data_IF_065004562344
#
_entry.id   IF_065004562344
#
_cell.length_a   1.000
_cell.length_b   1.000
_cell.length_c   1.000
_cell.angle_alpha   90.00
_cell.angle_beta   90.00
_cell.angle_gamma   90.00
#
_symmetry.space_group_name_H-M   'P 1'
#
loop_
_entity.id
_entity.type
_entity.pdbx_description
1 polymer ?
#
# COMPACT_ATOMS: atom_id res chain seq x y z
N UNK A 1 -18.72 -8.65 -3.98
CA UNK A 1 -17.82 -9.05 -2.27
C UNK A 1 -16.51 -8.19 -2.44
N UNK A 2 -16.53 -8.57 -1.12
CA UNK A 2 -15.17 -8.20 0.06
C UNK A 2 -13.78 -8.64 -0.53
N UNK A 3 -14.09 -9.86 -0.69
CA UNK A 3 -13.03 -10.77 -1.62
C UNK A 3 -12.49 -10.30 -3.25
N UNK A 4 -10.71 -10.06 -2.66
CA UNK A 4 -10.16 -9.73 -4.07
C UNK A 4 -10.72 -10.69 -5.67
N UNK A 5 -10.07 -12.30 -4.27
CA UNK A 5 -9.62 -13.36 -5.39
C UNK A 5 -10.84 -13.56 -6.11
N UNK A 6 -12.03 -13.90 -5.57
CA UNK A 6 -13.71 -14.08 -6.09
C UNK A 6 -14.37 -12.57 -6.61
N UNK A 7 -13.47 -11.98 -7.06
CA UNK A 7 -14.01 -10.66 -7.65
C UNK A 7 -13.44 -11.10 -9.29
N UNK A 8 -11.77 -11.16 -8.91
CA UNK A 8 -11.41 -12.24 -10.38
C UNK A 8 -11.69 -12.86 -10.98
N UNK A 9 -12.20 -14.24 -9.98
CA UNK A 9 -12.39 -15.15 -10.72
C UNK A 9 -13.96 -15.26 -11.42
N UNK A 10 -14.63 -14.10 -10.88
CA UNK A 10 -15.98 -14.16 -11.77
C UNK A 10 -15.51 -13.35 -13.20
N UNK A 11 -14.71 -11.91 -12.59
CA UNK A 11 -14.48 -11.03 -13.89
C UNK A 11 -13.80 -12.26 -15.01
N UNK A 12 -12.79 -13.01 -14.66
CA UNK A 12 -12.22 -13.51 -15.50
C UNK A 12 -13.02 -14.67 -16.65
N UNK A 13 -14.17 -15.09 -15.52
CA UNK A 13 -15.03 -16.14 -16.54
C UNK A 13 -15.90 -15.60 -17.03
N UNK A 14 -16.28 -14.29 -17.08
CA UNK A 14 -17.23 -13.21 -17.85
C UNK A 14 -16.30 -13.23 -19.24
N UNK A 15 -15.00 -12.84 -19.10
CA UNK A 15 -13.85 -12.39 -20.29
C UNK A 15 -13.54 -13.71 -21.20
N UNK A 16 -13.85 -15.31 -20.43
CA UNK A 16 -13.65 -16.29 -21.16
C UNK A 16 -14.91 -16.60 -21.94
N UNK A 17 -16.18 -16.00 -21.17
CA UNK A 17 -17.43 -16.29 -22.05
C UNK A 17 -17.64 -15.57 -22.95
N UNK A 18 -16.78 -14.29 -23.09
CA UNK A 18 -17.02 -13.04 -23.87
C UNK A 18 -15.91 -13.80 -25.75
N UNK A 19 -14.95 -14.47 -25.31
CA UNK A 19 -13.98 -15.14 -26.02
C UNK A 19 -14.70 -16.06 -26.83
N UNK A 20 -14.80 -17.11 -26.21
CA UNK A 20 -16.13 -17.79 -26.47
C UNK A 20 -16.94 -17.48 -27.28
N UNK A 21 -17.69 -16.65 -27.41
CA UNK A 21 -18.84 -15.78 -28.17
C UNK A 21 -18.63 -15.27 -29.65
N UNK A 22 -17.60 -14.25 -29.15
CA UNK A 22 -17.01 -13.38 -30.37
C UNK A 22 -15.69 -13.88 -30.91
N UNK A 23 -15.02 -14.54 -30.85
CA UNK A 23 -13.86 -14.71 -31.31
C UNK A 23 -13.89 -15.17 -32.47
N UNK A 24 -14.59 -16.27 -32.86
CA UNK A 24 -14.88 -17.30 -33.79
C UNK A 24 -15.56 -15.85 -35.07
N UNK A 25 -16.47 -15.13 -34.94
CA UNK A 25 -17.10 -13.85 -35.50
C UNK A 25 -16.26 -12.72 -35.81
N UNK A 26 -15.08 -12.49 -34.71
CA UNK A 26 -14.49 -11.54 -34.84
C UNK A 26 -13.21 -11.63 -34.25
N UNK A 27 -12.05 -12.32 -35.18
CA UNK A 27 -10.85 -12.92 -34.67
C UNK A 27 -9.96 -11.96 -33.73
N UNK A 28 -9.74 -10.77 -35.20
CA UNK A 28 -9.44 -9.10 -35.09
C UNK A 28 -9.27 -8.79 -33.48
N UNK A 29 -10.63 -8.75 -32.94
CA UNK A 29 -10.95 -8.33 -31.52
C UNK A 29 -9.78 -8.67 -30.40
N UNK A 30 -9.44 -9.92 -30.53
CA UNK A 30 -8.40 -10.44 -29.51
C UNK A 30 -7.60 -9.38 -28.74
N UNK A 31 -6.77 -8.90 -29.65
CA UNK A 31 -5.81 -7.98 -29.44
C UNK A 31 -6.23 -6.61 -28.29
N UNK A 32 -7.49 -6.40 -28.78
CA UNK A 32 -8.69 -5.42 -28.18
C UNK A 32 -9.39 -5.36 -26.83
N UNK A 33 -9.93 -6.99 -26.36
CA UNK A 33 -10.16 -7.45 -25.77
C UNK A 33 -10.16 -7.09 -24.39
N UNK A 34 -8.85 -6.77 -23.74
CA UNK A 34 -8.51 -6.33 -22.33
C UNK A 34 -8.66 -4.76 -22.58
N UNK A 35 -8.18 -4.05 -23.66
CA UNK A 35 -8.40 -2.62 -23.69
C UNK A 35 -10.43 -1.88 -23.20
N UNK A 36 -11.15 -3.15 -24.32
CA UNK A 36 -12.41 -2.83 -23.88
C UNK A 36 -12.77 -3.29 -22.55
N UNK A 37 -12.77 -4.42 -21.73
CA UNK A 37 -12.94 -4.53 -21.23
C UNK A 37 -12.13 -3.67 -19.62
N UNK A 38 -11.23 -3.37 -19.86
CA UNK A 38 -10.73 -2.75 -18.54
C UNK A 38 -11.78 -1.40 -18.93
N UNK A 39 -11.90 -0.69 -20.21
CA UNK A 39 -13.17 0.27 -20.62
C UNK A 39 -14.04 0.73 -20.12
N UNK A 40 -14.74 -0.64 -19.88
CA UNK A 40 -16.32 -1.14 -19.44
C UNK A 40 -16.16 -0.97 -18.22
N UNK A 41 -15.43 -1.74 -17.78
CA UNK A 41 -15.43 -1.84 -16.07
C UNK A 41 -15.42 -0.60 -15.54
N UNK A 42 -14.29 0.39 -15.95
CA UNK A 42 -13.89 1.60 -15.69
C UNK A 42 -15.54 2.37 -15.55
N UNK A 43 -16.23 2.43 -16.59
CA UNK A 43 -17.40 2.84 -16.58
C UNK A 43 -18.47 2.32 -15.82
N UNK A 44 -18.51 1.43 -15.63
CA UNK A 44 -19.63 0.83 -14.83
C UNK A 44 -19.01 1.35 -13.09
N UNK A 45 -18.22 0.84 -12.75
CA UNK A 45 -17.57 1.20 -11.20
C UNK A 45 -17.60 2.77 -10.93
N UNK A 46 -17.27 4.00 -12.06
CA UNK A 46 -17.33 4.84 -11.78
C UNK A 46 -18.90 5.65 -11.93
N UNK A 47 -20.19 4.85 -12.66
CA UNK A 47 -21.11 5.02 -12.57
C UNK A 47 -21.74 4.83 -11.26
N UNK A 48 -21.58 3.77 -10.79
CA UNK A 48 -21.72 3.06 -9.11
C UNK A 48 -21.50 4.14 -8.12
N UNK A 49 -19.82 4.59 -8.10
CA UNK A 49 -18.84 5.31 -6.94
C UNK A 49 -20.34 6.31 -7.09
N UNK A 50 -20.51 7.02 -8.34
CA UNK A 50 -21.42 8.23 -7.99
C UNK A 50 -22.73 8.41 -7.60
N UNK A 51 -23.66 7.12 -8.10
CA UNK A 51 -24.49 6.62 -7.31
C UNK A 51 -24.50 6.42 -5.62
N UNK A 52 -23.58 5.94 -5.04
CA UNK A 52 -22.85 5.68 -3.63
C UNK A 52 -22.69 4.51 -3.46
N UNK A 53 -22.52 2.99 -4.55
CA UNK A 53 -21.96 2.31 -4.47
C UNK A 53 -20.44 1.78 -4.65
N UNK A 54 -20.00 1.18 -3.96
CA UNK A 54 -18.61 0.35 -3.74
C UNK A 54 -18.91 -1.30 -4.04
N UNK A 55 -17.71 -1.17 -5.11
CA UNK A 55 -17.49 -3.14 -5.76
C UNK A 55 -17.93 -3.74 -4.54
N UNK A 56 -17.15 -3.92 -3.21
CA UNK A 56 -16.97 -4.59 -2.16
C UNK A 56 -18.14 -4.39 -0.97
N UNK A 57 -19.04 -3.38 -1.17
CA UNK A 57 -20.36 -3.45 -0.57
C UNK A 57 -20.68 -2.48 0.54
N UNK A 58 -19.61 -1.91 0.40
CA UNK A 58 -19.14 -0.59 2.17
C UNK A 58 -19.56 0.56 1.24
N UNK A 59 -19.90 1.33 2.18
CA UNK A 59 -20.50 2.64 2.50
C UNK A 59 -18.77 3.62 2.18
N UNK A 60 -19.18 4.72 1.16
CA UNK A 60 -18.03 5.61 0.84
C UNK A 60 -17.23 6.07 1.91
N UNK A 61 -17.31 6.13 3.34
CA UNK A 61 -16.78 6.47 4.69
C UNK A 61 -16.44 5.14 4.94
N UNK A 62 -17.03 3.77 4.71
CA UNK A 62 -16.44 2.45 5.54
C UNK A 62 -14.71 2.35 4.95
N UNK A 63 -14.48 1.90 6.79
CA UNK A 63 -13.10 1.68 6.40
C UNK A 63 -13.52 -0.19 7.08
N UNK A 64 -12.48 -1.11 6.04
CA UNK A 64 -12.09 -1.70 6.26
C UNK A 64 -11.38 -2.62 7.92
N UNK A 65 -11.74 -4.05 8.19
CA UNK A 65 -11.77 -4.28 9.51
C UNK A 65 -9.96 -4.08 9.65
N UNK A 66 -9.72 -4.04 10.95
CA UNK A 66 -8.54 -3.54 11.15
C UNK A 66 -8.47 -4.89 12.40
N UNK A 67 -6.74 -4.64 12.04
CA UNK A 67 -5.61 -5.42 12.87
C UNK A 67 -5.10 -5.37 13.46
N UNK A 68 -4.04 -5.84 14.55
CA UNK A 68 -2.53 -4.61 14.92
C UNK A 68 -2.26 -5.65 15.79
N UNK A 69 -1.26 -6.36 15.34
CA UNK A 69 -0.27 -7.22 16.13
C UNK A 69 1.46 -6.54 16.63
N UNK A 70 2.01 -6.44 17.72
CA UNK A 70 3.57 -5.91 17.99
C UNK A 70 3.88 -7.80 18.50
N UNK A 71 5.67 -7.28 18.32
CA UNK A 71 6.50 -7.98 18.67
C UNK A 71 5.95 -9.12 18.03
N UNK A 72 5.95 -9.37 16.96
CA UNK A 72 5.88 -10.32 16.39
C UNK A 72 7.13 -11.50 15.58
N UNK A 73 8.17 -10.56 15.44
CA UNK A 73 9.47 -11.02 15.54
C UNK A 73 10.27 -11.10 16.70
N UNK A 74 10.86 -12.01 17.04
CA UNK A 74 11.25 -12.07 18.28
C UNK A 74 12.59 -11.61 18.76
N UNK A 75 13.60 -11.37 17.27
CA UNK A 75 15.03 -10.86 17.59
C UNK A 75 15.31 -9.59 16.63
N UNK A 76 14.56 -8.69 16.71
CA UNK A 76 14.37 -7.25 15.76
C UNK A 76 13.92 -6.37 16.82
N UNK A 77 14.23 -5.00 17.32
CA UNK A 77 14.12 -3.94 18.13
C UNK A 77 12.96 -3.66 17.82
N UNK A 78 11.71 -3.94 17.08
CA UNK A 78 10.30 -3.94 17.38
C UNK A 78 9.86 -4.09 15.85
N UNK A 79 8.72 -4.90 15.81
CA UNK A 79 7.67 -5.02 14.72
C UNK A 79 6.42 -4.63 14.40
N UNK A 80 5.64 -4.45 14.16
CA UNK A 80 4.27 -4.75 13.57
C UNK A 80 3.52 -5.24 12.54
N UNK A 81 2.57 -5.95 12.41
CA UNK A 81 1.98 -6.46 11.49
C UNK A 81 0.45 -5.67 11.36
N UNK A 82 -0.14 -4.80 10.57
CA UNK A 82 -1.08 -3.81 10.20
C UNK A 82 -1.40 -4.58 9.12
N UNK A 83 -2.71 -5.19 9.41
CA UNK A 83 -4.04 -5.73 8.68
C UNK A 83 -4.89 -4.83 8.39
N UNK A 84 -6.05 -4.45 6.94
CA UNK A 84 -6.84 -3.88 6.92
C UNK A 84 -7.62 -4.71 5.80
N UNK A 85 -8.63 -5.50 5.74
CA UNK A 85 -9.23 -6.51 5.03
C UNK A 85 -7.94 -7.63 5.08
N UNK A 86 -8.11 -7.63 3.48
CA UNK A 86 -7.32 -8.43 3.17
C UNK A 86 -5.69 -7.80 2.92
N UNK A 87 -5.39 -6.01 2.84
CA UNK A 87 -4.15 -5.90 3.22
C UNK A 87 -3.13 -6.22 4.49
N UNK A 88 -2.33 -6.42 4.25
CA UNK A 88 -1.40 -6.89 5.11
C UNK A 88 -0.08 -6.32 5.13
N UNK A 89 0.74 -5.57 6.30
CA UNK A 89 2.16 -4.61 6.12
C UNK A 89 2.78 -5.42 7.49
N UNK A 90 4.01 -6.22 7.18
CA UNK A 90 4.80 -6.59 8.25
C UNK A 90 5.94 -5.07 8.22
N UNK A 91 6.00 -4.43 9.43
CA UNK A 91 7.18 -2.98 9.17
C UNK A 91 7.81 -3.69 10.44
N UNK A 92 9.07 -3.57 10.47
CA UNK A 92 10.13 -4.02 11.59
C UNK A 92 11.46 -2.58 11.72
N UNK A 93 11.32 -2.44 12.56
CA UNK A 93 12.43 -1.60 13.24
C UNK A 93 13.63 -1.60 13.77
N UNK A 94 14.51 -1.36 13.06
CA UNK A 94 16.19 -1.73 13.37
C UNK A 94 16.91 0.02 14.01
N UNK A 95 17.35 -0.39 15.22
CA UNK A 95 17.68 0.77 16.04
C UNK A 95 19.34 0.53 15.55
N UNK A 96 20.23 1.31 15.84
CA UNK A 96 21.79 1.59 15.19
C UNK A 96 22.49 2.48 16.23
N UNK A 97 23.95 2.57 16.42
CA UNK A 97 24.66 4.41 16.46
C UNK A 97 24.24 4.81 15.45
N UNK A 98 24.30 6.51 15.98
CA UNK A 98 24.58 7.66 14.98
C UNK A 98 25.32 7.53 13.64
N UNK A 99 26.31 6.24 13.66
CA UNK A 99 27.62 5.97 12.84
C UNK A 99 26.54 5.55 11.77
N UNK A 100 25.89 4.70 11.63
CA UNK A 100 24.39 3.88 10.60
C UNK A 100 24.11 4.99 9.94
N UNK A 101 23.63 6.18 10.58
CA UNK A 101 23.06 7.20 9.48
C UNK A 101 23.24 7.05 7.92
N UNK A 102 22.36 6.90 6.83
CA UNK A 102 22.41 7.27 5.41
C UNK A 102 23.39 8.33 5.38
N UNK A 103 24.63 8.56 4.84
CA UNK A 103 25.30 9.41 4.06
C UNK A 103 24.39 9.52 2.66
N UNK A 104 24.33 10.70 2.03
CA UNK A 104 23.31 11.01 0.83
C UNK A 104 24.76 12.48 0.50
N UNK A 105 25.21 11.75 -0.38
CA UNK A 105 26.10 12.34 -1.61
C UNK A 105 25.60 12.50 -2.62
N UNK A 106 25.00 13.89 -2.81
CA UNK A 106 24.44 14.39 -3.55
C UNK A 106 25.54 15.45 -4.46
N UNK A 107 24.94 16.36 -5.47
CA UNK A 107 25.72 17.03 -6.29
C UNK A 107 25.98 18.54 -5.95
N UNK A 108 25.42 18.98 -4.61
CA UNK A 108 25.05 20.02 -3.95
C UNK A 108 25.48 20.15 -2.28
N UNK A 109 25.32 18.86 -1.98
CA UNK A 109 25.48 18.79 -0.85
C UNK A 109 25.87 17.72 -0.26
N UNK A 110 26.73 16.93 1.53
CA UNK A 110 27.30 15.88 1.56
C UNK A 110 25.69 15.77 3.20
N UNK A 111 25.26 15.12 2.96
CA UNK A 111 24.09 15.26 4.54
C UNK A 111 24.03 13.62 4.74
N UNK A 112 23.68 13.62 6.03
CA UNK A 112 22.84 12.41 6.70
C UNK A 112 21.20 12.29 7.17
N UNK A 113 20.89 11.06 7.00
CA UNK A 113 19.58 11.10 7.18
C UNK A 113 19.59 9.78 8.59
N UNK A 114 19.02 10.05 9.35
CA UNK A 114 18.93 9.61 10.76
C UNK A 114 17.94 8.50 10.86
N UNK A 115 16.68 9.03 10.12
CA UNK A 115 15.77 8.60 9.88
C UNK A 115 15.17 7.83 8.48
N UNK A 116 15.07 6.46 8.25
CA UNK A 116 15.08 5.70 7.27
C UNK A 116 13.84 5.02 7.41
N UNK A 117 13.11 4.96 5.92
CA UNK A 117 12.19 4.21 5.97
C UNK A 117 12.26 3.58 4.18
N UNK A 118 11.91 2.50 4.05
CA UNK A 118 12.48 1.39 3.14
C UNK A 118 10.95 0.30 2.97
N UNK A 119 10.39 0.47 1.83
CA UNK A 119 9.26 -0.47 1.37
C UNK A 119 9.39 -1.37 0.06
N UNK A 120 8.67 -2.78 0.23
CA UNK A 120 8.83 -3.81 -0.28
C UNK A 120 7.47 -4.11 -0.89
N UNK A 121 7.75 -4.13 -2.14
CA UNK A 121 6.33 -4.69 -2.66
C UNK A 121 6.60 -5.84 -3.21
N UNK A 122 6.84 -7.42 -2.86
CA UNK A 122 6.99 -8.33 -3.54
C UNK A 122 5.76 -9.41 -4.81
N UNK A 123 6.45 -9.83 -5.07
CA UNK A 123 5.33 -10.34 -6.04
C UNK A 123 4.13 -11.47 -5.43
N UNK A 124 4.70 -12.20 -4.48
CA UNK A 124 3.55 -13.08 -3.69
C UNK A 124 3.08 -11.69 -3.00
N UNK A 125 2.92 -10.86 -2.81
CA UNK A 125 1.89 -9.80 -1.89
C UNK A 125 0.12 -10.08 -3.27
N UNK A 126 0.66 -10.10 -4.20
CA UNK A 126 -0.42 -10.04 -5.82
C UNK A 126 -0.81 -11.66 -5.72
N UNK A 127 0.25 -12.34 -5.34
CA UNK A 127 0.11 -13.77 -6.13
C UNK A 127 1.04 -13.96 -6.98
N UNK A 128 1.81 -13.09 -7.34
CA UNK A 128 2.91 -13.15 -8.31
C UNK A 128 3.91 -13.95 -8.80
N UNK A 129 4.46 -14.91 -9.51
CA UNK A 129 5.99 -15.15 -9.53
C UNK A 129 6.54 -14.42 -9.73
N UNK A 130 7.63 -13.46 -8.89
CA UNK A 130 8.09 -12.74 -10.19
C UNK A 130 9.78 -12.47 -9.18
N UNK A 131 10.64 -12.76 -10.23
CA UNK A 131 12.29 -12.32 -9.31
C UNK A 131 12.34 -11.21 -8.72
N UNK A 132 13.26 -12.14 -7.42
CA UNK A 132 13.29 -10.60 -7.06
C UNK A 132 14.76 -9.97 -6.79
N UNK A 133 14.16 -8.24 -7.48
CA UNK A 133 14.80 -7.53 -7.83
C UNK A 133 15.05 -6.49 -6.86
N UNK A 134 15.94 -4.81 -7.09
CA UNK A 134 16.35 -4.24 -6.69
C UNK A 134 15.03 -3.01 -6.77
N UNK A 135 14.96 -2.62 -5.76
CA UNK A 135 13.39 -1.39 -5.75
C UNK A 135 13.24 -0.90 -6.90
N UNK A 136 11.85 -1.07 -7.55
CA UNK A 136 11.36 0.57 -8.37
C UNK A 136 10.94 1.54 -7.87
N UNK A 137 10.94 2.63 -8.56
CA UNK A 137 11.00 3.77 -8.08
C UNK A 137 8.95 3.77 -7.96
N UNK A 138 8.08 3.17 -8.19
CA UNK A 138 6.73 2.41 -6.95
C UNK A 138 7.24 2.27 -5.41
N UNK A 139 8.14 1.35 -5.40
CA UNK A 139 8.50 1.01 -3.77
C UNK A 139 9.22 2.79 -3.30
N UNK A 140 10.61 3.10 -4.10
CA UNK A 140 10.63 4.38 -3.52
C UNK A 140 10.03 5.51 -3.17
N UNK A 141 8.94 5.99 -4.16
CA UNK A 141 7.74 6.78 -3.83
C UNK A 141 7.23 6.06 -2.34
N UNK A 142 6.52 4.96 -2.59
CA UNK A 142 5.71 4.33 -1.55
C UNK A 142 6.56 4.76 -0.30
N UNK A 143 7.72 4.64 -0.08
CA UNK A 143 8.57 4.25 0.95
C UNK A 143 9.00 6.04 1.17
N UNK A 144 9.55 6.65 0.55
CA UNK A 144 9.43 7.90 0.72
C UNK A 144 7.99 8.96 1.29
N UNK A 145 7.24 8.42 0.48
CA UNK A 145 5.56 8.85 1.47
C UNK A 145 5.56 8.41 2.90
N UNK A 146 5.91 7.35 3.48
CA UNK A 146 5.84 6.59 4.56
C UNK A 146 6.57 7.73 5.29
N UNK A 147 7.98 7.42 4.99
CA UNK A 147 8.56 8.57 5.89
C UNK A 147 8.81 9.92 6.02
N UNK A 148 7.79 10.54 5.11
CA UNK A 148 7.65 12.01 5.21
C UNK A 148 6.29 11.90 6.37
N UNK A 149 5.64 11.12 6.18
CA UNK A 149 4.51 10.84 7.42
C UNK A 149 5.35 10.62 8.84
N UNK A 150 5.96 9.73 8.64
CA UNK A 150 6.90 9.82 10.34
C UNK A 150 7.22 9.96 10.43
N UNK A 151 8.32 11.38 9.82
CA UNK A 151 9.20 11.86 10.20
C UNK A 151 8.85 13.44 11.25
N UNK A 152 8.03 14.30 11.10
CA UNK A 152 7.44 14.88 11.95
C UNK A 152 7.45 14.43 13.81
N UNK A 153 6.88 13.20 14.14
CA UNK A 153 6.69 12.18 14.99
C UNK A 153 7.76 11.84 15.20
N UNK A 154 9.20 11.34 15.10
CA UNK A 154 10.42 11.14 15.35
C UNK A 154 11.14 12.01 16.37
N UNK A 155 11.85 11.44 17.57
CA UNK A 155 12.09 12.56 18.76
C UNK A 155 13.76 12.76 17.77
N UNK A 156 13.83 14.13 18.46
CA UNK A 156 15.14 14.66 18.18
C UNK A 156 16.44 14.08 19.03
N UNK A 157 17.85 13.96 18.23
CA UNK A 157 18.48 13.34 18.46
C UNK A 157 19.25 13.38 20.01
N UNK A 158 18.96 14.53 20.71
CA UNK A 158 19.43 15.02 21.95
C UNK A 158 18.41 13.83 23.22
N UNK A 159 17.26 13.66 22.54
CA UNK A 159 15.85 13.07 23.34
C UNK A 159 16.00 11.30 23.03
N UNK A 160 16.76 10.92 21.30
CA UNK A 160 16.81 9.46 21.51
C UNK A 160 17.82 9.31 20.14
N UNK A 161 19.10 9.24 20.69
CA UNK A 161 20.42 9.26 20.29
C UNK A 161 20.80 7.44 19.21
N UNK A 162 20.02 7.48 18.26
CA UNK A 162 20.34 6.46 17.86
C UNK A 162 19.68 6.70 16.27
N UNK A 163 20.47 6.02 15.03
CA UNK A 163 19.87 6.04 13.59
C UNK A 163 18.68 4.90 13.60
N UNK A 164 17.70 5.07 13.40
CA UNK A 164 16.40 4.27 12.94
C UNK A 164 15.76 3.99 12.00
N UNK A 165 15.97 2.41 11.16
CA UNK A 165 15.06 2.24 10.50
C UNK A 165 14.26 1.23 10.21
N UNK A 166 13.32 1.90 9.64
CA UNK A 166 11.73 0.88 9.68
C UNK A 166 11.92 0.57 7.85
N UNK A 167 11.25 -0.90 8.08
CA UNK A 167 11.58 -1.77 6.92
C UNK A 167 9.77 -2.30 6.46
N UNK A 168 9.10 -1.46 5.50
CA UNK A 168 7.96 -2.51 5.41
C UNK A 168 7.52 -3.12 4.41
N UNK A 169 7.11 -4.60 4.73
CA UNK A 169 6.87 -5.84 3.65
C UNK A 169 5.84 -5.41 3.13
N UNK A 170 5.32 -5.85 1.99
CA UNK A 170 4.10 -6.16 2.04
C UNK A 170 3.95 -7.53 1.83
N UNK A 171 2.90 -7.87 2.73
CA UNK A 171 2.51 -9.56 3.18
C UNK A 171 1.54 -9.92 2.21
N UNK A 172 0.16 -9.26 1.79
CA UNK A 172 -0.47 -8.91 0.96
C UNK A 172 -1.60 -8.01 0.76
N UNK A 173 -1.51 -8.06 -0.56
CA UNK A 173 -2.41 -6.50 -1.33
C UNK A 173 -3.62 -6.30 -1.36
N UNK A 174 -4.78 -6.05 -1.28
CA UNK A 174 -5.85 -5.19 -1.76
C UNK A 174 -5.67 -3.98 -1.70
N UNK A 175 -4.90 -3.49 -2.22
CA UNK A 175 -5.05 -1.84 -2.48
C UNK A 175 -4.26 -1.27 -0.60
N UNK A 176 -3.87 0.17 -0.99
CA UNK A 176 -3.61 1.51 0.22
C UNK A 176 -2.49 0.48 1.06
N UNK A 177 -1.84 -0.11 0.06
CA UNK A 177 -0.63 -0.62 1.39
C UNK A 177 0.37 0.55 1.51
N UNK A 178 0.80 1.74 0.75
CA UNK A 178 1.73 2.52 1.37
C UNK A 178 0.99 3.11 2.59
N UNK A 179 -0.53 3.41 2.72
CA UNK A 179 -0.82 3.28 4.09
C UNK A 179 -0.76 2.54 5.21
N UNK A 180 -1.21 1.62 4.78
CA UNK A 180 -0.74 0.38 5.67
C UNK A 180 0.31 0.11 6.51
N UNK A 181 1.35 0.77 5.50
CA UNK A 181 2.88 1.28 5.92
C UNK A 181 3.18 1.83 6.59
N UNK A 182 2.27 3.01 6.92
CA UNK A 182 2.36 4.16 7.66
C UNK A 182 2.04 3.53 8.94
N UNK A 183 0.55 2.85 9.13
CA UNK A 183 0.19 2.23 10.27
C UNK A 183 1.16 1.40 10.99
N UNK A 184 1.52 0.39 9.92
CA UNK A 184 2.51 -0.62 10.20
C UNK A 184 4.27 -0.31 10.93
N UNK A 185 4.65 0.94 10.22
CA UNK A 185 5.88 1.44 10.93
C UNK A 185 5.52 2.22 12.57
N UNK A 186 4.28 3.15 12.41
CA UNK A 186 3.96 3.32 13.90
C UNK A 186 4.36 2.06 15.10
N UNK A 187 3.59 1.29 14.53
CA UNK A 187 2.93 0.10 15.49
C UNK A 187 4.83 -0.84 15.89
N UNK A 188 5.69 -0.67 15.02
CA UNK A 188 6.92 -0.73 15.51
C UNK A 188 7.91 -0.23 15.79
N UNK A 189 8.02 1.06 15.25
CA UNK A 189 8.21 2.32 16.18
C UNK A 189 8.34 2.49 17.77
N UNK A 190 7.08 2.33 18.30
CA UNK A 190 6.31 2.01 19.52
C UNK A 190 7.09 0.59 20.05
N UNK A 191 6.57 -0.71 19.43
CA UNK A 191 7.41 -1.47 19.97
C UNK A 191 8.19 -1.30 20.27
N UNK A 192 9.63 -1.11 19.34
CA UNK A 192 10.68 -0.75 19.53
C UNK A 192 11.28 0.20 20.88
N UNK A 193 10.01 0.62 21.28
CA UNK A 193 10.67 1.60 22.51
C UNK A 193 10.72 3.10 22.01
N UNK A 194 10.77 3.41 20.68
CA UNK A 194 11.28 4.82 19.74
C UNK A 194 9.75 5.65 20.55
N UNK A 195 10.22 6.91 21.16
CA UNK A 195 9.38 7.73 22.13
C UNK A 195 8.79 8.61 20.90
N UNK A 196 8.15 8.72 20.03
CA UNK A 196 7.39 9.41 19.07
C UNK A 196 6.56 10.25 19.64
N UNK A 197 6.07 11.30 18.83
CA UNK A 197 5.65 12.58 19.70
C UNK A 197 4.06 12.07 19.76
N UNK A 198 3.78 11.31 18.80
CA UNK A 198 2.09 11.26 18.40
C UNK A 198 2.30 9.92 17.47
N UNK A 199 1.25 8.62 17.54
CA UNK A 199 0.82 7.92 16.59
C UNK A 199 0.41 8.02 15.11
N UNK A 200 0.80 8.10 14.42
CA UNK A 200 0.27 8.34 12.78
C UNK A 200 -0.03 7.17 12.08
N UNK A 201 -1.50 7.65 11.69
CA UNK A 201 -1.92 6.37 10.39
C UNK A 201 -2.12 6.88 8.72
N UNK A 202 -2.16 6.02 8.47
CA UNK A 202 -2.42 6.79 6.95
C UNK A 202 -3.78 5.88 6.80
N UNK A 203 -4.65 6.54 5.64
CA UNK A 203 -5.72 6.21 4.84
C UNK A 203 -5.79 6.89 3.16
N UNK A 204 -5.98 6.30 2.60
CA UNK A 204 -6.39 6.68 1.17
C UNK A 204 -7.68 7.07 0.90
N UNK A 205 -7.53 7.84 0.15
CA UNK A 205 -9.13 9.07 -0.43
C UNK A 205 -8.73 8.66 -1.87
N UNK A 206 -9.99 8.57 -1.93
CA UNK A 206 -10.27 8.47 -4.05
C UNK A 206 -11.60 9.44 -4.23
N UNK A 207 -11.15 10.46 -5.30
CA UNK A 207 -11.91 11.49 -6.26
C UNK A 207 -12.78 10.55 -7.06
N UNK A 208 -13.91 10.69 -7.26
CA UNK A 208 -14.18 10.38 -8.72
C UNK A 208 -15.36 11.57 -9.61
N UNK A 209 -15.04 11.98 -10.54
CA UNK A 209 -15.62 13.12 -11.00
C UNK A 209 -15.92 12.76 -12.50
N UNK A 210 -17.59 13.13 -13.06
CA UNK A 210 -18.13 13.22 -14.54
C UNK A 210 -18.64 14.04 -14.70
N UNK A 211 -17.94 14.99 -15.26
CA UNK A 211 -18.69 16.14 -15.64
C UNK A 211 -18.65 17.41 -14.57
N UNK A 212 -19.58 17.93 -14.34
CA UNK A 212 -19.79 18.61 -13.18
C UNK A 212 -20.01 17.95 -11.29
N UNK A 213 -20.23 16.55 -11.76
CA UNK A 213 -20.60 15.64 -10.71
C UNK A 213 -19.38 15.15 -10.07
N UNK A 214 -19.07 15.10 -8.82
CA UNK A 214 -18.19 14.47 -8.53
C UNK A 214 -18.18 13.53 -6.72
N UNK A 215 -17.73 12.72 -6.25
CA UNK A 215 -17.47 11.63 -5.37
C UNK A 215 -16.39 11.47 -4.87
N UNK A 216 -16.08 11.38 -3.28
CA UNK A 216 -14.99 11.20 -2.55
C UNK A 216 -14.78 9.55 -1.63
N UNK A 217 -14.58 9.02 -1.97
CA UNK A 217 -14.72 7.62 -0.62
C UNK A 217 -13.05 7.55 -0.23
N UNK A 218 -13.28 6.72 0.97
CA UNK A 218 -12.10 6.45 1.53
C UNK A 218 -11.23 4.80 1.58
N UNK A 219 -10.53 4.54 1.96
CA UNK A 219 -9.87 3.15 2.02
C UNK A 219 -10.10 1.73 0.26
N UNK A 220 -9.18 3.07 -0.75
CA UNK A 220 -9.16 2.52 -1.75
C UNK A 220 -8.81 1.25 -1.53
N UNK A 221 -9.28 0.47 -2.79
CA UNK A 221 -9.14 -1.26 -3.08
C UNK A 221 -8.33 -1.13 -4.25
#
# INVERSE_FOLDING_TARGET
TDDKNVREARWNAMIEKWHEKYLDTHPDMDQYLEEITYKFQKKIVKAWLLEGHRVDGRQKNEIRPLAAEVGVLPRVHGSGLFTRGQTQVLSVCTLDTLSANQKLDTIWEETEKRYMHHYNFPGYSVGEAKPARSPGRREIGHGALAERALLPVIPPVEEFPYAIRVVSEVVSSNGSTSQGSICGSTLALMDAGVPIKAPVAGISCGLIQDGDDFTTFIDIQ
#
